data_IF_011299222029
#
_entry.id   IF_011299222029
#
_cell.length_a   1.000
_cell.length_b   1.000
_cell.length_c   1.000
_cell.angle_alpha   90.00
_cell.angle_beta   90.00
_cell.angle_gamma   90.00
#
_symmetry.space_group_name_H-M   'P 1'
#
loop_
_entity.id
_entity.type
_entity.pdbx_description
1 polymer ?
#
# COMPACT_ATOMS: atom_id res chain seq x y z
N UNK A 1 46.24 44.87 7.90
CA UNK A 1 44.89 44.86 9.17
C UNK A 1 44.48 43.28 9.02
N UNK A 2 45.37 42.39 9.80
CA UNK A 2 45.26 40.97 11.02
C UNK A 2 43.60 41.00 11.59
N UNK A 3 43.40 39.79 11.53
CA UNK A 3 43.86 38.80 12.18
C UNK A 3 43.57 37.27 11.89
N UNK A 4 43.78 36.34 11.31
CA UNK A 4 44.48 35.50 11.92
C UNK A 4 42.70 34.43 12.86
N UNK A 5 42.74 33.19 12.96
CA UNK A 5 42.79 32.19 14.15
C UNK A 5 42.86 30.99 13.22
N UNK A 6 43.17 30.27 13.78
CA UNK A 6 44.07 28.77 13.82
C UNK A 6 43.41 27.99 14.58
N UNK A 7 42.76 26.99 14.78
CA UNK A 7 42.38 25.85 15.73
C UNK A 7 42.29 24.72 15.36
N UNK A 8 43.54 23.86 15.68
CA UNK A 8 43.27 22.56 15.23
C UNK A 8 42.94 21.89 16.86
N UNK A 9 41.57 20.46 17.06
CA UNK A 9 41.99 19.69 17.95
C UNK A 9 42.00 18.69 17.71
N UNK A 10 43.14 17.53 17.64
CA UNK A 10 43.25 16.46 17.40
C UNK A 10 42.69 15.96 18.91
N UNK A 11 41.64 14.90 19.07
CA UNK A 11 41.26 14.14 20.17
C UNK A 11 41.25 13.00 19.79
N UNK A 12 42.57 11.74 20.43
CA UNK A 12 42.32 10.61 20.15
C UNK A 12 42.18 10.03 21.62
N UNK A 13 40.56 8.98 21.87
CA UNK A 13 41.01 7.95 22.95
C UNK A 13 40.84 7.11 22.79
N UNK A 14 41.95 6.58 23.39
CA UNK A 14 41.89 5.01 23.86
C UNK A 14 41.47 4.47 24.66
N UNK A 15 40.61 3.60 24.91
CA UNK A 15 39.89 3.07 26.29
C UNK A 15 40.56 1.31 25.58
N UNK A 16 41.36 0.72 26.62
CA UNK A 16 41.50 -0.81 26.71
C UNK A 16 40.79 -0.83 28.37
N UNK A 17 39.94 -1.90 28.30
CA UNK A 17 39.43 -2.40 29.19
C UNK A 17 38.85 -3.99 29.47
N UNK A 18 39.90 -4.50 29.83
CA UNK A 18 39.53 -6.66 30.43
C UNK A 18 38.47 -7.04 30.33
N UNK A 19 37.90 -7.80 29.74
CA UNK A 19 38.68 -9.56 30.27
C UNK A 19 37.65 -10.25 31.19
N UNK A 20 37.01 -11.65 30.72
CA UNK A 20 36.18 -12.19 31.58
C UNK A 20 36.60 -13.68 31.04
N UNK A 21 37.01 -14.87 32.24
CA UNK A 21 36.86 -16.09 31.86
C UNK A 21 35.76 -16.30 32.21
N UNK A 22 35.54 -17.47 31.03
CA UNK A 22 35.59 -18.74 31.41
C UNK A 22 34.76 -19.95 31.56
N UNK A 23 34.16 -20.79 30.91
CA UNK A 23 33.67 -21.74 31.48
C UNK A 23 33.76 -23.13 30.21
N UNK A 24 34.56 -23.98 29.95
CA UNK A 24 34.54 -25.10 29.16
C UNK A 24 33.51 -26.41 29.43
N UNK A 25 32.52 -26.56 29.23
CA UNK A 25 31.69 -27.04 29.13
C UNK A 25 31.96 -28.08 27.85
N UNK A 26 31.70 -29.44 28.14
CA UNK A 26 32.31 -30.31 27.37
C UNK A 26 30.90 -30.41 26.15
N UNK A 27 32.39 -30.83 25.44
CA UNK A 27 31.14 -30.78 23.68
C UNK A 27 30.75 -32.34 23.46
N UNK A 28 29.18 -32.34 23.47
CA UNK A 28 28.87 -33.71 23.63
C UNK A 28 28.91 -34.20 21.53
N UNK A 29 29.34 -34.74 21.22
CA UNK A 29 29.34 -35.47 19.77
C UNK A 29 28.04 -36.12 19.41
N UNK A 30 27.12 -34.93 19.39
CA UNK A 30 25.86 -34.98 18.46
C UNK A 30 26.25 -35.76 16.80
N UNK A 31 25.87 -37.20 16.21
CA UNK A 31 26.40 -37.18 14.75
C UNK A 31 24.94 -36.14 14.35
N UNK A 32 25.01 -35.45 13.55
CA UNK A 32 24.40 -34.66 12.69
C UNK A 32 23.03 -35.28 12.06
N UNK A 33 22.13 -35.16 12.33
CA UNK A 33 20.92 -35.42 11.73
C UNK A 33 20.78 -34.77 10.22
N UNK A 34 20.63 -35.26 9.16
CA UNK A 34 20.48 -35.23 7.90
C UNK A 34 20.11 -34.00 7.53
N UNK A 35 20.21 -32.77 7.84
CA UNK A 35 19.44 -31.20 7.26
C UNK A 35 18.85 -31.43 6.41
N UNK A 36 17.20 -31.61 6.41
CA UNK A 36 16.33 -31.91 5.55
C UNK A 36 16.38 -30.25 4.81
N UNK A 37 16.45 -30.93 3.07
CA UNK A 37 17.06 -29.71 2.04
C UNK A 37 16.12 -28.41 2.27
N UNK A 38 16.48 -26.98 2.09
CA UNK A 38 16.33 -26.22 2.30
C UNK A 38 15.03 -25.63 1.51
N UNK A 39 13.51 -25.73 2.63
CA UNK A 39 12.59 -25.67 1.89
C UNK A 39 12.50 -24.62 0.67
N UNK A 40 11.95 -25.32 -0.89
CA UNK A 40 11.90 -24.66 -1.74
C UNK A 40 11.04 -23.17 -1.88
N UNK A 41 11.71 -22.30 -2.20
CA UNK A 41 11.43 -21.12 -2.36
C UNK A 41 10.33 -20.86 -2.94
N UNK A 42 9.41 -20.50 -2.74
CA UNK A 42 8.18 -20.12 -3.22
C UNK A 42 8.17 -19.17 -5.01
N UNK A 43 7.78 -19.74 -6.11
CA UNK A 43 7.91 -19.06 -6.87
C UNK A 43 7.60 -17.81 -6.99
N UNK A 44 8.54 -17.16 -6.95
CA UNK A 44 8.39 -15.66 -7.04
C UNK A 44 7.52 -15.03 -8.74
N UNK A 45 6.26 -14.77 -8.06
CA UNK A 45 5.17 -14.48 -8.88
C UNK A 45 5.97 -13.75 -10.40
N UNK A 46 5.64 -14.73 -11.52
CA UNK A 46 6.81 -14.73 -13.08
C UNK A 46 6.23 -12.99 -13.70
N UNK A 47 6.73 -11.89 -13.33
CA UNK A 47 6.61 -10.50 -13.64
C UNK A 47 6.73 -10.91 -15.30
N UNK A 48 5.44 -10.74 -15.76
CA UNK A 48 5.60 -11.18 -16.80
C UNK A 48 5.63 -10.14 -18.11
N UNK A 49 6.45 -10.89 -19.22
CA UNK A 49 7.27 -10.20 -19.78
C UNK A 49 6.58 -8.64 -20.54
N UNK A 50 7.54 -7.60 -20.62
CA UNK A 50 6.50 -6.71 -21.40
C UNK A 50 6.45 -6.97 -22.77
N UNK A 51 5.08 -6.32 -23.20
CA UNK A 51 5.24 -6.84 -24.65
C UNK A 51 5.74 -5.39 -25.60
N UNK A 52 6.75 -4.72 -25.14
CA UNK A 52 7.67 -3.43 -25.52
C UNK A 52 9.06 -2.87 -24.60
N UNK A 53 9.99 -2.74 -25.19
CA UNK A 53 10.48 -2.42 -23.68
C UNK A 53 11.87 -0.70 -24.51
N UNK A 54 11.84 0.02 -24.00
CA UNK A 54 12.78 0.70 -24.29
C UNK A 54 13.88 1.19 -23.20
N UNK A 55 15.12 1.62 -23.67
CA UNK A 55 15.98 2.17 -22.49
C UNK A 55 15.88 3.56 -22.69
N UNK A 56 16.30 4.45 -22.20
CA UNK A 56 16.91 5.89 -22.34
C UNK A 56 17.72 6.44 -21.24
N UNK A 57 18.28 7.49 -21.82
CA UNK A 57 19.31 7.84 -21.30
C UNK A 57 18.55 9.52 -21.35
N UNK A 58 18.81 10.28 -20.06
CA UNK A 58 18.33 11.58 -19.77
C UNK A 58 19.03 12.48 -19.01
N UNK A 59 20.22 13.05 -19.48
CA UNK A 59 20.86 13.80 -18.51
C UNK A 59 21.65 12.59 -18.06
N UNK A 60 22.14 12.48 -16.68
CA UNK A 60 22.56 11.44 -15.78
C UNK A 60 21.69 10.46 -15.56
N UNK A 61 20.39 10.36 -15.66
CA UNK A 61 19.48 9.10 -15.62
C UNK A 61 19.52 8.18 -16.20
N UNK A 62 19.62 6.85 -16.20
CA UNK A 62 19.38 5.66 -17.54
C UNK A 62 17.64 5.37 -16.73
N UNK A 63 17.24 4.81 -17.38
CA UNK A 63 15.39 4.20 -16.90
C UNK A 63 15.11 3.42 -18.13
N UNK A 64 14.57 2.45 -17.80
CA UNK A 64 13.79 1.37 -18.56
C UNK A 64 12.41 1.33 -18.92
N UNK A 65 11.84 1.73 -19.75
CA UNK A 65 10.48 1.92 -19.85
C UNK A 65 10.09 0.93 -20.77
N UNK A 66 8.68 0.17 -19.86
CA UNK A 66 8.20 -1.15 -20.57
C UNK A 66 6.50 -1.17 -20.90
N UNK A 67 6.18 -1.20 -21.91
CA UNK A 67 4.69 -1.02 -22.23
C UNK A 67 4.42 -2.58 -21.83
N UNK A 68 3.25 -2.82 -20.70
CA UNK A 68 2.91 -4.13 -20.61
C UNK A 68 1.48 -4.84 -21.50
N UNK A 69 1.08 -3.66 -21.32
CA UNK A 69 -0.42 -4.22 -22.22
C UNK A 69 -1.31 -3.03 -22.30
N UNK A 70 -2.22 -3.26 -23.33
CA UNK A 70 -3.02 -2.24 -23.81
C UNK A 70 -4.47 -3.21 -23.99
N UNK A 71 -5.20 -2.80 -23.26
CA UNK A 71 -6.24 -4.07 -22.95
C UNK A 71 -7.62 -3.16 -23.37
N UNK A 72 -8.64 -3.37 -23.82
CA UNK A 72 -9.83 -3.03 -24.49
C UNK A 72 -11.19 -3.40 -23.38
N UNK A 73 -11.74 -1.64 -22.85
CA UNK A 73 -13.24 -2.21 -22.08
C UNK A 73 -14.02 -1.52 -21.77
N UNK A 74 -14.97 -2.17 -23.11
CA UNK A 74 -16.08 -1.86 -23.63
C UNK A 74 -15.74 -0.46 -24.29
N UNK A 75 -15.61 1.02 -24.47
CA UNK A 75 -16.11 2.21 -25.11
C UNK A 75 -14.37 2.53 -24.60
N UNK A 76 -13.65 2.01 -24.06
CA UNK A 76 -12.23 2.56 -23.73
C UNK A 76 -10.82 1.34 -24.10
N UNK A 77 -9.81 2.08 -23.91
CA UNK A 77 -8.85 1.42 -23.59
C UNK A 77 -7.89 1.47 -22.38
N UNK A 78 -7.30 0.64 -22.11
CA UNK A 78 -6.37 1.62 -20.47
C UNK A 78 -5.26 0.84 -20.88
N UNK A 79 -3.83 1.62 -20.80
CA UNK A 79 -2.40 1.20 -21.13
C UNK A 79 -1.94 1.03 -19.60
N UNK A 80 -1.60 -0.01 -19.69
CA UNK A 80 -0.63 -0.72 -18.50
C UNK A 80 0.90 -0.43 -18.85
N UNK A 81 1.81 0.16 -17.99
CA UNK A 81 3.32 0.16 -18.41
C UNK A 81 4.31 0.48 -17.64
N UNK A 82 5.52 1.16 -17.14
CA UNK A 82 6.43 1.30 -16.06
C UNK A 82 7.41 1.66 -16.50
N UNK A 83 8.39 2.05 -15.19
CA UNK A 83 9.37 3.06 -15.75
C UNK A 83 10.49 2.24 -14.75
N UNK A 84 11.70 1.16 -14.63
CA UNK A 84 12.20 1.12 -13.93
C UNK A 84 13.87 1.66 -13.96
N UNK A 85 13.90 2.38 -12.73
CA UNK A 85 15.10 3.44 -12.62
C UNK A 85 16.59 2.16 -12.54
N UNK A 86 17.60 2.13 -13.84
CA UNK A 86 18.88 1.86 -14.09
C UNK A 86 19.77 2.69 -13.61
N UNK A 87 19.23 3.94 -13.27
CA UNK A 87 21.23 4.30 -12.28
C UNK A 87 20.56 4.03 -10.79
N UNK A 88 21.94 4.66 -10.39
CA UNK A 88 22.27 4.10 -8.78
C UNK A 88 21.62 5.37 -7.48
N UNK A 89 21.17 6.56 -8.20
CA UNK A 89 20.67 7.23 -7.42
C UNK A 89 18.87 7.56 -7.38
N UNK A 90 17.87 8.04 -6.94
CA UNK A 90 16.72 8.41 -7.40
C UNK A 90 16.32 8.94 -8.48
N UNK A 91 15.61 8.64 -9.46
CA UNK A 91 14.92 9.19 -10.78
C UNK A 91 13.83 9.41 -10.41
N UNK A 92 13.40 10.71 -10.95
CA UNK A 92 12.67 12.00 -10.48
C UNK A 92 11.30 11.49 -11.72
N UNK A 93 10.39 11.07 -11.99
CA UNK A 93 9.60 10.63 -13.29
C UNK A 93 8.40 12.47 -13.75
N UNK A 94 8.37 12.94 -12.30
CA UNK A 94 7.83 14.32 -12.51
C UNK A 94 7.21 14.61 -13.03
N UNK A 95 6.89 16.17 -13.92
CA UNK A 95 6.29 17.01 -15.09
C UNK A 95 6.80 16.23 -16.30
N UNK A 96 7.95 15.14 -16.30
CA UNK A 96 8.50 14.84 -17.69
C UNK A 96 7.48 13.79 -18.40
N UNK A 97 6.34 13.26 -18.29
CA UNK A 97 5.31 12.41 -18.33
C UNK A 97 4.00 13.59 -19.26
N UNK A 98 3.99 14.71 -18.31
CA UNK A 98 2.83 15.71 -18.77
C UNK A 98 2.66 16.48 -19.79
N UNK A 99 1.61 16.63 -20.55
CA UNK A 99 1.63 17.33 -21.40
C UNK A 99 1.08 19.10 -20.83
N UNK A 100 0.88 19.19 -19.70
CA UNK A 100 0.57 20.56 -19.41
C UNK A 100 1.99 21.01 -18.46
N UNK A 101 2.55 21.76 -18.01
CA UNK A 101 3.33 22.44 -17.73
C UNK A 101 3.13 22.28 -15.78
N UNK A 102 4.44 22.06 -15.27
CA UNK A 102 4.08 21.29 -13.81
C UNK A 102 3.35 20.39 -13.56
N UNK A 103 2.36 20.11 -14.61
CA UNK A 103 1.37 18.54 -13.81
C UNK A 103 2.33 17.75 -13.66
N UNK A 104 1.93 17.13 -12.98
CA UNK A 104 2.75 15.70 -12.04
C UNK A 104 1.85 14.47 -12.45
N UNK A 105 1.66 14.30 -13.86
CA UNK A 105 0.81 13.45 -14.57
C UNK A 105 1.18 12.73 -15.73
N UNK A 106 0.83 11.27 -16.24
CA UNK A 106 0.94 10.97 -17.79
C UNK A 106 -0.38 11.18 -18.75
N UNK A 107 -0.45 12.81 -18.86
CA UNK A 107 -0.94 13.26 -19.48
C UNK A 107 -0.66 13.54 -20.95
N UNK A 108 0.43 13.37 -21.24
CA UNK A 108 1.47 13.47 -22.30
C UNK A 108 1.69 12.22 -23.20
N UNK A 109 1.29 11.25 -21.92
CA UNK A 109 1.62 9.29 -22.81
C UNK A 109 0.55 9.62 -23.96
N UNK A 110 0.58 8.73 -25.12
CA UNK A 110 -0.71 9.31 -26.62
C UNK A 110 -0.35 7.96 -26.85
N UNK A 111 -1.50 7.29 -27.39
CA UNK A 111 -2.02 6.36 -28.29
C UNK A 111 -2.66 6.57 -29.71
N UNK A 112 -1.87 6.10 -30.87
CA UNK A 112 -1.85 6.59 -32.22
C UNK A 112 -2.47 5.46 -33.14
N UNK A 113 -3.59 5.35 -33.69
CA UNK A 113 -4.05 3.96 -34.50
C UNK A 113 -3.42 4.73 -36.03
N UNK A 114 -2.18 3.96 -36.39
CA UNK A 114 -1.28 3.80 -37.52
C UNK A 114 -2.09 3.87 -39.03
N UNK A 115 -3.18 2.84 -38.66
CA UNK A 115 -4.58 2.81 -39.96
C UNK A 115 -5.33 3.89 -40.02
N UNK A 116 -6.36 4.41 -38.54
CA UNK A 116 -7.20 5.39 -39.08
C UNK A 116 -6.89 7.06 -39.04
N UNK A 117 -5.10 7.18 -38.86
CA UNK A 117 -4.38 8.16 -38.49
C UNK A 117 -4.92 9.12 -37.61
N UNK A 118 -5.33 8.22 -36.70
CA UNK A 118 -5.67 9.29 -35.57
C UNK A 118 -5.04 8.85 -33.89
N UNK A 119 -4.79 10.20 -33.49
CA UNK A 119 -4.23 10.17 -32.25
C UNK A 119 -5.56 10.14 -31.14
N UNK A 120 -5.05 9.30 -30.28
CA UNK A 120 -6.06 9.15 -28.86
C UNK A 120 -5.13 9.87 -27.67
N UNK A 121 -5.90 11.07 -27.17
CA UNK A 121 -5.03 11.60 -26.41
C UNK A 121 -5.99 10.66 -24.32
N UNK A 122 -5.01 10.55 -23.55
CA UNK A 122 -6.02 10.10 -22.17
C UNK A 122 -7.43 10.97 -21.98
N UNK A 123 -7.98 10.11 -21.76
CA UNK A 123 -9.27 10.54 -21.44
C UNK A 123 -9.44 11.66 -19.97
N UNK A 124 -10.58 12.59 -20.26
CA UNK A 124 -10.08 13.79 -19.61
C UNK A 124 -11.22 13.60 -18.03
N UNK A 125 -11.37 13.65 -16.97
CA UNK A 125 -11.89 14.12 -15.76
C UNK A 125 -11.81 14.95 -14.88
N UNK A 126 -13.27 15.96 -14.84
CA UNK A 126 -12.56 16.58 -14.02
C UNK A 126 -11.64 18.03 -13.92
N UNK A 127 -11.13 17.96 -15.11
CA UNK A 127 -10.01 18.83 -15.17
C UNK A 127 -8.93 17.91 -15.30
N UNK A 128 -8.66 16.81 -15.05
CA UNK A 128 -6.97 16.00 -15.35
C UNK A 128 -7.44 14.96 -16.48
N UNK A 129 -6.16 14.47 -16.40
CA UNK A 129 -6.27 13.27 -17.26
C UNK A 129 -6.95 12.26 -16.19
N UNK A 130 -7.00 10.86 -17.08
CA UNK A 130 -8.44 9.81 -16.00
C UNK A 130 -6.97 8.89 -16.39
N UNK A 131 -5.35 9.06 -16.10
CA UNK A 131 -4.16 8.34 -15.82
C UNK A 131 -3.64 8.92 -14.60
N UNK A 132 -2.42 7.69 -14.19
CA UNK A 132 -1.83 8.29 -13.01
C UNK A 132 -1.16 9.55 -12.50
N UNK A 133 -1.60 9.75 -11.38
CA UNK A 133 -0.88 11.42 -11.21
C UNK A 133 -0.25 11.54 -10.14
N UNK A 134 0.66 11.85 -9.78
CA UNK A 134 2.04 12.33 -8.85
C UNK A 134 3.15 11.12 -8.98
N UNK A 135 3.71 10.73 -10.00
CA UNK A 135 4.68 10.01 -10.20
C UNK A 135 6.07 10.83 -9.83
N UNK A 136 6.03 10.74 -8.79
CA UNK A 136 7.17 11.25 -8.11
C UNK A 136 8.16 10.95 -8.22
N UNK A 137 8.82 9.55 -7.93
CA UNK A 137 10.19 9.30 -7.81
C UNK A 137 9.98 7.70 -7.69
N UNK A 138 11.71 7.48 -8.61
CA UNK A 138 11.35 5.63 -8.55
C UNK A 138 13.13 5.42 -7.87
N UNK A 139 12.93 4.58 -7.17
CA UNK A 139 14.23 4.43 -5.94
C UNK A 139 15.24 3.81 -7.29
N UNK A 140 16.58 3.14 -7.17
CA UNK A 140 17.19 2.82 -7.78
C UNK A 140 16.64 1.45 -7.96
N UNK A 141 17.08 0.63 -9.03
CA UNK A 141 16.54 -0.86 -9.15
C UNK A 141 15.08 -1.17 -9.36
N UNK A 142 14.23 -0.22 -8.61
CA UNK A 142 12.83 0.17 -8.66
C UNK A 142 11.99 0.22 -9.57
N UNK A 143 10.81 -0.70 -9.60
CA UNK A 143 9.74 -0.52 -11.05
C UNK A 143 8.76 0.67 -10.68
N UNK A 144 8.32 1.86 -10.94
CA UNK A 144 6.96 2.33 -10.99
C UNK A 144 5.55 1.88 -12.28
N UNK A 145 4.62 1.26 -11.35
CA UNK A 145 3.56 1.23 -12.55
C UNK A 145 2.70 1.86 -12.80
N UNK A 146 2.58 2.37 -13.86
CA UNK A 146 1.75 3.60 -14.20
C UNK A 146 0.46 3.14 -15.51
N UNK A 147 -0.88 4.09 -15.15
CA UNK A 147 -1.63 3.79 -16.01
C UNK A 147 -1.93 4.75 -16.73
N UNK A 148 -3.07 4.47 -18.11
CA UNK A 148 -3.56 5.73 -18.65
C UNK A 148 -4.89 5.43 -19.79
N UNK A 149 -5.85 6.03 -19.47
CA UNK A 149 -7.26 5.27 -20.31
C UNK A 149 -7.53 6.36 -21.41
N UNK A 150 -8.09 5.80 -22.36
CA UNK A 150 -7.79 6.18 -23.75
C UNK A 150 -9.38 5.83 -24.31
N UNK A 151 -10.30 6.79 -25.27
CA UNK A 151 -11.21 6.67 -25.83
C UNK A 151 -10.76 5.49 -27.18
N UNK A 152 -11.56 4.01 -26.89
CA UNK A 152 -11.12 2.66 -27.89
C UNK A 152 -10.93 2.76 -29.22
N UNK A 153 -9.72 2.92 -30.04
CA UNK A 153 -9.79 2.13 -31.45
C UNK A 153 -11.22 1.56 -31.99
N UNK A 154 -11.39 1.92 -32.92
CA UNK A 154 -12.20 1.11 -33.43
C UNK A 154 -11.87 -0.45 -33.56
N UNK A 155 -13.05 -1.54 -33.83
CA UNK A 155 -13.28 -3.08 -33.56
C UNK A 155 -12.98 -3.67 -34.31
N UNK A 156 -11.77 -2.79 -35.04
CA UNK A 156 -11.30 -4.18 -36.15
C UNK A 156 -9.17 -3.39 -36.14
N UNK A 157 -9.04 -2.09 -34.79
CA UNK A 157 -7.39 -2.14 -34.72
C UNK A 157 -7.19 -2.71 -33.79
N UNK A 158 -5.98 -3.92 -34.23
CA UNK A 158 -5.69 -5.16 -33.43
C UNK A 158 -4.25 -4.04 -32.95
N UNK A 159 -3.73 -3.13 -33.06
CA UNK A 159 -2.37 -2.80 -32.60
C UNK A 159 -2.66 -1.33 -33.12
N UNK A 160 -1.49 -0.81 -31.96
CA UNK A 160 -1.16 0.64 -32.23
C UNK A 160 -0.25 1.56 -31.87
N UNK A 161 0.50 2.19 -31.98
CA UNK A 161 1.65 2.98 -31.41
C UNK A 161 1.04 3.55 -30.43
N UNK A 162 2.31 3.50 -28.77
CA UNK A 162 2.67 4.12 -27.69
C UNK A 162 3.36 5.08 -27.92
N UNK A 163 3.29 6.52 -28.10
CA UNK A 163 4.39 7.40 -28.24
C UNK A 163 3.97 8.18 -26.72
N UNK A 164 5.23 7.96 -25.74
CA UNK A 164 5.89 8.34 -24.39
C UNK A 164 6.57 9.83 -24.70
N UNK A 165 6.47 11.10 -23.89
CA UNK A 165 7.40 12.13 -24.23
C UNK A 165 9.12 11.71 -23.82
N UNK A 166 9.84 12.30 -24.59
CA UNK A 166 10.89 11.63 -24.24
C UNK A 166 11.66 10.75 -24.46
N UNK A 167 10.82 9.49 -24.65
CA UNK A 167 11.34 8.32 -24.56
C UNK A 167 10.90 7.82 -26.21
N UNK A 168 10.01 8.26 -27.15
CA UNK A 168 9.71 8.10 -27.96
C UNK A 168 8.76 7.09 -28.45
N UNK A 169 8.54 6.28 -29.76
CA UNK A 169 7.45 5.52 -30.02
C UNK A 169 7.74 4.39 -29.84
N UNK A 170 7.06 3.14 -28.85
CA UNK A 170 6.74 2.10 -29.00
C UNK A 170 5.44 1.36 -30.33
N UNK A 171 5.88 1.12 -31.36
CA UNK A 171 5.33 0.70 -32.26
C UNK A 171 4.20 -0.86 -32.44
N UNK A 172 3.41 -1.28 -32.76
CA UNK A 172 2.65 -2.28 -33.19
C UNK A 172 2.23 -2.59 -31.50
N UNK A 173 1.71 -2.01 -30.69
CA UNK A 173 1.75 -2.54 -29.76
C UNK A 173 -0.03 -2.77 -29.46
N UNK A 174 -0.22 -4.54 -29.01
CA UNK A 174 -1.37 -4.98 -29.25
C UNK A 174 -2.52 -4.17 -28.45
N UNK A 175 -3.69 -4.28 -29.01
CA UNK A 175 -4.83 -4.18 -28.22
C UNK A 175 -5.56 -5.39 -27.87
N UNK A 176 -5.40 -5.90 -26.50
CA UNK A 176 -6.15 -7.13 -26.40
C UNK A 176 -7.77 -6.79 -25.62
N UNK A 177 -8.48 -8.15 -26.04
CA UNK A 177 -9.88 -8.20 -25.86
C UNK A 177 -10.48 -7.86 -24.34
N UNK A 178 -9.66 -8.48 -23.19
CA UNK A 178 -9.32 -7.79 -22.49
C UNK A 178 -7.80 -8.06 -21.44
N UNK A 179 -8.36 -7.46 -20.34
CA UNK A 179 -7.02 -7.21 -19.27
C UNK A 179 -6.76 -9.19 -19.60
N UNK A 180 -5.28 -8.65 -19.71
CA UNK A 180 -4.56 -10.08 -19.38
C UNK A 180 -4.84 -10.57 -18.03
N UNK A 181 -5.34 -11.83 -17.16
CA UNK A 181 -5.92 -12.11 -15.64
C UNK A 181 -4.66 -11.04 -15.09
N UNK A 182 -3.59 -10.68 -15.29
CA UNK A 182 -2.56 -10.00 -14.52
C UNK A 182 -3.36 -8.46 -14.08
N UNK A 183 -4.28 -8.18 -14.95
CA UNK A 183 -4.96 -7.05 -14.57
C UNK A 183 -6.50 -7.02 -13.76
N UNK A 184 -6.97 -7.99 -13.49
CA UNK A 184 -8.00 -8.16 -12.56
C UNK A 184 -7.60 -7.69 -11.42
N UNK A 185 -7.94 -6.81 -10.11
CA UNK A 185 -7.79 -6.19 -8.87
C UNK A 185 -7.49 -7.88 -8.00
N UNK A 186 -6.71 -8.74 -8.74
CA UNK A 186 -6.36 -9.56 -8.21
C UNK A 186 -5.80 -9.04 -7.04
N UNK A 187 -6.25 -9.99 -5.30
CA UNK A 187 -5.80 -9.20 -4.12
C UNK A 187 -3.95 -9.86 -4.53
N UNK A 188 -3.23 -8.68 -4.05
CA UNK A 188 -2.19 -8.95 -4.12
C UNK A 188 -1.45 -10.03 -4.15
N UNK A 189 0.07 -10.51 -4.71
CA UNK A 189 0.47 -11.81 -4.64
C UNK A 189 0.59 -12.44 -3.06
N UNK A 190 0.05 -13.54 -2.64
CA UNK A 190 0.21 -13.73 -1.57
C UNK A 190 -0.70 -13.08 -0.70
N UNK A 191 -1.76 -12.67 -0.48
CA UNK A 191 -2.93 -12.44 0.49
C UNK A 191 -3.96 -13.68 -0.13
N UNK A 192 -3.94 -14.37 1.17
CA UNK A 192 -5.49 -15.65 0.76
C UNK A 192 -6.37 -14.88 0.27
N UNK A 193 -7.61 -15.48 -0.12
CA UNK A 193 -8.56 -14.82 -1.06
C UNK A 193 -9.98 -14.24 0.30
N UNK A 194 -10.51 -12.70 0.33
CA UNK A 194 -11.30 -12.22 1.42
C UNK A 194 -11.96 -13.04 2.15
N UNK A 195 -12.15 -13.34 3.35
CA UNK A 195 -13.29 -14.28 4.12
C UNK A 195 -14.53 -13.39 3.82
N UNK A 196 -14.83 -12.78 3.40
CA UNK A 196 -16.15 -11.45 3.67
C UNK A 196 -15.45 -10.69 2.88
N UNK A 197 -16.75 -9.96 1.71
CA UNK A 197 -16.81 -8.96 0.71
C UNK A 197 -17.73 -7.99 0.43
N UNK A 198 -17.86 -6.37 0.66
CA UNK A 198 -18.87 -5.79 0.18
C UNK A 198 -19.01 -5.16 -0.77
N UNK A 199 -19.68 -4.79 -1.37
CA UNK A 199 -19.86 -3.24 -2.46
C UNK A 199 -20.51 -2.65 -2.01
N UNK A 200 -20.06 -1.13 -1.69
CA UNK A 200 -21.16 -0.11 -1.42
C UNK A 200 -20.91 0.93 -2.17
N UNK A 201 -22.07 1.16 -2.38
CA UNK A 201 -22.27 2.71 -3.35
C UNK A 201 -22.19 3.80 -2.29
N UNK A 202 -20.67 4.33 -3.02
CA UNK A 202 -20.60 5.69 -1.94
C UNK A 202 -21.12 6.84 -2.82
N UNK A 203 -21.52 7.73 -2.12
CA UNK A 203 -22.53 9.22 -2.59
C UNK A 203 -20.64 9.34 -3.20
N UNK A 204 -20.67 9.81 -4.38
CA UNK A 204 -19.23 10.67 -4.89
C UNK A 204 -19.48 11.73 -4.21
N UNK A 205 -19.11 12.84 -3.99
CA UNK A 205 -18.91 13.98 -3.38
C UNK A 205 -19.73 14.37 -4.33
N UNK A 206 -20.22 15.70 -3.53
CA UNK A 206 -21.13 16.82 -4.16
C UNK A 206 -20.96 17.61 -5.88
N UNK A 207 -19.96 16.96 -6.28
CA UNK A 207 -19.23 17.58 -7.28
C UNK A 207 -18.93 17.20 -8.67
N UNK A 208 -19.50 15.67 -8.79
CA UNK A 208 -19.50 14.77 -9.65
C UNK A 208 -20.99 13.93 -10.25
N UNK A 209 -21.95 13.77 -9.62
CA UNK A 209 -23.07 13.07 -9.44
C UNK A 209 -22.81 11.83 -10.12
N UNK A 210 -21.40 10.93 -10.06
CA UNK A 210 -21.24 9.56 -11.02
C UNK A 210 -21.56 8.73 -9.20
N UNK A 211 -21.94 7.96 -9.88
CA UNK A 211 -22.18 6.36 -8.69
C UNK A 211 -20.85 5.94 -8.83
N UNK A 212 -20.61 6.04 -7.63
CA UNK A 212 -18.96 5.20 -6.86
C UNK A 212 -19.26 4.02 -6.26
N UNK A 213 -18.95 3.24 -6.39
CA UNK A 213 -18.98 1.49 -5.72
C UNK A 213 -18.13 1.57 -5.08
N UNK A 214 -17.31 1.35 -4.08
CA UNK A 214 -16.16 0.77 -3.46
C UNK A 214 -16.56 -0.53 -3.02
N UNK A 215 -15.54 -1.59 -3.13
CA UNK A 215 -15.81 -2.86 -2.77
C UNK A 215 -14.60 -2.95 -1.78
N UNK A 216 -14.94 -3.08 -0.06
CA UNK A 216 -14.44 -3.84 0.91
C UNK A 216 -14.40 -5.11 1.20
N UNK A 217 -13.12 -5.68 1.20
CA UNK A 217 -13.14 -6.68 1.87
C UNK A 217 -11.79 -7.49 3.10
N UNK A 218 -12.92 -8.11 3.37
CA UNK A 218 -11.88 -8.94 5.00
C UNK A 218 -10.97 -9.79 4.42
N UNK A 219 -10.02 -9.57 4.43
CA UNK A 219 -8.89 -10.70 4.75
C UNK A 219 -8.68 -11.25 5.51
N UNK A 220 -8.67 -11.46 6.66
CA UNK A 220 -9.08 -12.08 8.16
C UNK A 220 -8.66 -10.81 9.03
N UNK A 221 -8.59 -11.89 10.20
CA UNK A 221 -8.71 -11.57 11.42
C UNK A 221 -7.21 -12.31 12.07
N UNK A 222 -5.91 -11.70 12.41
CA UNK A 222 -4.83 -12.72 12.71
C UNK A 222 -4.71 -12.16 14.54
N UNK A 223 -4.18 -13.34 15.10
CA UNK A 223 -3.81 -13.46 16.76
C UNK A 223 -2.22 -13.69 16.30
N UNK A 224 -1.93 -12.58 16.99
CA UNK A 224 -0.51 -12.82 17.58
C UNK A 224 0.31 -12.11 19.10
N UNK A 225 0.15 -13.20 19.95
CA UNK A 225 0.25 -12.86 21.09
C UNK A 225 -1.31 -12.29 21.82
N UNK A 226 -0.68 -10.97 22.74
CA UNK A 226 -2.04 -9.81 23.28
C UNK A 226 -2.37 -9.15 22.35
N UNK A 227 -2.11 -9.83 20.85
CA UNK A 227 -2.89 -8.28 19.84
C UNK A 227 -3.66 -9.73 19.03
N UNK A 228 -4.28 -8.92 18.51
CA UNK A 228 -4.97 -9.37 17.17
C UNK A 228 -5.21 -7.69 15.77
N UNK A 229 -5.02 -8.50 14.31
CA UNK A 229 -4.93 -7.52 13.50
C UNK A 229 -5.70 -8.04 12.51
N UNK A 230 -6.33 -7.28 11.78
CA UNK A 230 -7.22 -6.76 10.92
C UNK A 230 -6.81 -6.43 9.39
N UNK A 231 -6.94 -7.35 8.25
CA UNK A 231 -6.20 -7.06 6.82
C UNK A 231 -7.56 -6.38 6.47
N UNK A 232 -7.51 -5.67 5.56
CA UNK A 232 -9.07 -4.93 4.58
C UNK A 232 -8.42 -4.61 3.21
N UNK A 233 -9.02 -5.26 2.53
CA UNK A 233 -8.53 -4.74 0.92
C UNK A 233 -9.65 -3.91 0.62
N UNK A 234 -9.15 -2.44 0.10
CA UNK A 234 -10.15 -1.59 -0.38
C UNK A 234 -10.82 -0.72 -1.76
N UNK A 235 -10.75 -1.93 -2.47
CA UNK A 235 -10.75 -1.01 -4.11
C UNK A 235 -11.79 -0.60 -4.43
N UNK A 236 -11.86 0.66 -5.56
CA UNK A 236 -12.90 0.84 -6.20
C UNK A 236 -13.58 0.31 -7.28
N UNK A 237 -14.56 -0.09 -7.43
CA UNK A 237 -15.39 -1.27 -8.70
C UNK A 237 -15.87 0.23 -9.51
N UNK A 238 -14.92 0.50 -10.63
CA UNK A 238 -14.95 1.73 -11.10
C UNK A 238 -14.03 2.62 -11.40
N UNK A 239 -13.96 3.78 -11.48
CA UNK A 239 -13.19 4.40 -12.16
C UNK A 239 -12.89 5.94 -11.90
N UNK A 240 -12.52 6.46 -11.01
CA UNK A 240 -12.51 7.53 -10.33
C UNK A 240 -11.58 8.84 -10.25
N UNK A 241 -11.64 10.28 -10.35
CA UNK A 241 -10.61 10.80 -10.44
C UNK A 241 -10.01 10.84 -8.73
N UNK A 242 -8.84 10.87 -8.67
CA UNK A 242 -7.60 11.00 -8.12
C UNK A 242 -8.02 12.33 -6.69
N UNK A 243 -8.92 13.44 -7.25
CA UNK A 243 -9.19 14.21 -6.15
C UNK A 243 -10.70 13.78 -5.55
N UNK A 244 -11.10 13.40 -5.93
CA UNK A 244 -12.34 12.61 -5.23
C UNK A 244 -12.23 11.21 -4.70
N UNK A 245 -10.93 10.52 -5.25
CA UNK A 245 -10.23 9.52 -4.21
C UNK A 245 -9.90 9.95 -3.30
N UNK A 246 -9.31 11.18 -2.87
CA UNK A 246 -8.87 11.59 -1.95
C UNK A 246 -10.09 11.95 -0.44
N UNK A 247 -11.00 11.67 -1.02
CA UNK A 247 -12.10 11.91 -0.04
C UNK A 247 -12.17 10.49 0.80
N UNK A 248 -11.46 9.08 -0.04
CA UNK A 248 -11.37 8.36 1.03
C UNK A 248 -11.28 7.89 1.96
N UNK A 249 -10.55 9.21 2.37
CA UNK A 249 -10.11 9.29 4.11
C UNK A 249 -10.91 9.13 4.62
N UNK A 250 -12.51 9.63 4.42
CA UNK A 250 -13.43 9.75 5.56
C UNK A 250 -14.01 7.84 5.49
N UNK A 251 -13.86 7.09 4.61
CA UNK A 251 -14.38 6.06 4.94
C UNK A 251 -14.51 5.22 6.24
N UNK A 252 -12.96 5.24 6.34
CA UNK A 252 -12.42 4.61 7.69
C UNK A 252 -12.44 5.68 8.69
N UNK A 253 -12.45 7.10 9.27
CA UNK A 253 -12.66 8.22 9.80
C UNK A 253 -13.89 7.23 10.56
N UNK A 254 -13.25 7.56 12.30
CA UNK A 254 -14.89 7.59 12.88
C UNK A 254 -15.33 8.87 12.71
N UNK A 255 -16.76 8.99 12.71
CA UNK A 255 -17.47 9.84 12.61
C UNK A 255 -17.61 10.64 14.24
N UNK A 256 -16.51 10.49 14.73
CA UNK A 256 -16.24 11.88 15.93
C UNK A 256 -15.80 12.88 15.44
N UNK A 257 -17.09 13.83 15.85
CA UNK A 257 -17.08 15.52 15.53
C UNK A 257 -15.97 15.80 16.92
N UNK A 258 -15.44 14.78 17.23
CA UNK A 258 -15.12 15.09 18.78
C UNK A 258 -13.59 15.41 18.95
N UNK A 259 -13.02 14.85 18.04
CA UNK A 259 -11.60 15.41 17.76
C UNK A 259 -11.36 16.48 17.13
N UNK A 260 -10.44 17.53 18.32
CA UNK A 260 -10.43 18.81 17.94
C UNK A 260 -9.27 18.93 16.46
N UNK A 261 -9.02 17.33 16.36
CA UNK A 261 -8.14 17.25 15.12
C UNK A 261 -7.98 16.05 14.45
N UNK A 262 -8.95 16.07 13.17
CA UNK A 262 -9.01 15.09 12.93
C UNK A 262 -7.94 14.71 11.74
N UNK A 263 -6.85 13.91 12.45
CA UNK A 263 -5.98 13.52 11.63
C UNK A 263 -6.29 12.81 10.07
N UNK A 264 -6.36 13.37 9.57
CA UNK A 264 -7.13 12.87 7.96
C UNK A 264 -6.34 11.55 7.51
N UNK A 265 -7.21 10.51 7.47
CA UNK A 265 -6.51 9.34 6.41
C UNK A 265 -6.36 8.45 7.79
N UNK A 266 -6.41 8.14 9.27
CA UNK A 266 -6.12 7.23 9.79
C UNK A 266 -7.39 6.49 10.11
N UNK A 267 -7.13 5.07 9.66
CA UNK A 267 -8.17 3.88 9.46
C UNK A 267 -8.64 3.86 11.06
N UNK A 268 -8.85 5.23 12.41
CA UNK A 268 -9.04 4.40 13.62
C UNK A 268 -10.80 4.25 13.42
N UNK A 269 -11.59 4.14 12.86
CA UNK A 269 -12.69 3.80 13.34
C UNK A 269 -13.28 2.77 12.78
N UNK A 270 -12.40 1.84 12.32
CA UNK A 270 -12.71 0.03 12.17
C UNK A 270 -12.87 -0.28 13.88
N UNK A 271 -14.01 -1.09 14.02
CA UNK A 271 -14.07 -1.54 15.19
C UNK A 271 -14.55 -3.08 15.35
N UNK A 272 -13.70 -3.62 16.06
CA UNK A 272 -13.93 -5.09 16.14
C UNK A 272 -15.09 -5.33 17.33
N UNK A 273 -16.43 -6.09 17.10
CA UNK A 273 -17.30 -6.44 18.28
C UNK A 273 -17.09 -7.71 17.89
N UNK A 274 -16.77 -8.27 19.16
CA UNK A 274 -17.54 -9.65 19.94
C UNK A 274 -18.86 -9.70 20.29
N UNK A 275 -19.64 -9.95 18.96
CA UNK A 275 -21.09 -10.57 19.32
C UNK A 275 -21.33 -11.22 20.38
N UNK A 276 -20.87 -11.95 20.57
CA UNK A 276 -21.37 -12.75 21.73
C UNK A 276 -21.67 -12.70 22.87
N UNK A 277 -20.31 -11.53 23.22
CA UNK A 277 -20.35 -10.98 24.91
C UNK A 277 -20.82 -9.41 24.43
N UNK A 278 -21.22 -9.00 23.42
CA UNK A 278 -21.40 -7.46 23.33
C UNK A 278 -20.27 -6.61 23.45
N UNK A 279 -19.13 -6.66 23.53
CA UNK A 279 -17.72 -6.23 23.76
C UNK A 279 -17.29 -5.62 22.53
N UNK A 280 -17.11 -4.37 22.22
CA UNK A 280 -16.58 -3.77 21.09
C UNK A 280 -15.22 -3.43 21.38
N UNK A 281 -14.17 -3.22 20.45
CA UNK A 281 -12.90 -3.53 20.61
C UNK A 281 -12.23 -2.38 19.34
N UNK A 282 -11.54 -1.39 20.32
CA UNK A 282 -10.86 -0.13 19.30
C UNK A 282 -9.72 -0.35 18.81
N UNK A 283 -9.38 0.27 17.79
CA UNK A 283 -8.06 0.31 17.06
C UNK A 283 -6.95 0.67 18.29
N UNK A 284 -5.83 -0.21 18.74
CA UNK A 284 -5.16 0.17 19.27
C UNK A 284 -4.17 1.39 19.11
N UNK A 285 -3.55 2.57 20.21
CA UNK A 285 -2.78 3.46 20.05
C UNK A 285 -1.80 3.10 20.77
N UNK A 286 -0.51 3.92 20.08
CA UNK A 286 0.75 4.52 20.84
C UNK A 286 0.73 5.61 22.15
N UNK A 287 1.37 5.38 23.20
CA UNK A 287 1.26 7.08 23.62
C UNK A 287 1.81 7.93 22.99
N UNK A 288 0.87 9.22 22.88
CA UNK A 288 0.89 10.08 22.24
C UNK A 288 -0.85 10.07 21.34
N UNK A 289 -1.21 9.33 21.12
CA UNK A 289 -2.92 9.16 20.52
C UNK A 289 -2.46 8.25 19.02
N UNK A 290 -1.46 8.66 18.47
CA UNK A 290 -1.18 7.82 17.22
C UNK A 290 -1.88 6.54 17.27
N UNK A 291 -3.05 5.83 15.98
CA UNK A 291 -3.45 4.94 15.44
C UNK A 291 -1.81 3.71 15.59
N UNK A 292 -1.97 2.24 15.98
CA UNK A 292 -1.44 1.40 15.31
C UNK A 292 -2.50 1.06 14.09
N UNK A 293 -2.34 1.59 13.55
CA UNK A 293 -3.02 0.93 11.82
C UNK A 293 -2.12 1.43 10.75
N UNK A 294 -2.33 1.35 9.38
CA UNK A 294 -1.89 2.04 8.29
C UNK A 294 -2.76 3.40 8.40
N UNK A 295 -1.33 3.98 7.78
CA UNK A 295 -1.36 5.61 8.13
C UNK A 295 -1.48 5.37 6.33
N UNK A 296 -2.38 6.75 6.04
CA UNK A 296 -2.99 7.11 4.69
C UNK A 296 -2.78 5.99 3.58
N UNK A 297 -4.37 5.29 4.03
CA UNK A 297 -4.71 4.29 2.37
C UNK A 297 -5.02 5.36 1.72
N UNK A 298 -4.52 6.08 0.51
CA UNK A 298 -5.14 6.70 -0.41
C UNK A 298 -5.54 5.89 -1.19
N UNK A 299 -6.87 5.58 -1.25
CA UNK A 299 -7.12 4.95 -2.10
C UNK A 299 -6.90 5.46 -3.89
N UNK A 300 -5.95 4.94 -4.26
CA UNK A 300 -5.52 4.92 -5.61
C UNK A 300 -6.34 4.50 -6.50
N UNK A 301 -6.53 5.23 -7.71
CA UNK A 301 -7.73 5.05 -8.43
C UNK A 301 -7.83 3.63 -9.18
N UNK A 302 -6.92 3.15 -8.93
CA UNK A 302 -6.72 1.62 -9.77
C UNK A 302 -5.84 0.87 -8.14
N UNK A 303 -6.55 -0.25 -8.03
CA UNK A 303 -5.96 -1.20 -7.16
C UNK A 303 -6.51 -1.57 -5.51
N UNK A 304 -6.32 -2.56 -5.00
CA UNK A 304 -7.23 -2.72 -4.04
C UNK A 304 -6.58 -2.19 -3.05
N UNK A 305 -6.18 -1.51 -2.26
CA UNK A 305 -5.17 -1.14 -1.01
C UNK A 305 -5.37 -1.80 0.31
N UNK A 306 -4.17 -2.07 0.59
CA UNK A 306 -4.48 -2.77 2.13
C UNK A 306 -4.28 -1.88 2.99
N UNK A 307 -5.26 -2.03 4.01
CA UNK A 307 -5.04 -1.34 5.41
C UNK A 307 -4.99 -2.47 6.38
N UNK A 308 -3.85 -2.32 7.33
CA UNK A 308 -3.78 -3.03 8.56
C UNK A 308 -4.54 -2.43 9.65
N UNK A 309 -5.11 -2.59 10.97
CA UNK A 309 -5.14 -1.87 12.28
C UNK A 309 -5.09 -3.45 12.99
N UNK A 310 -4.36 -2.86 13.90
CA UNK A 310 -4.08 -3.31 15.48
C UNK A 310 -5.43 -3.61 16.65
N UNK A 311 -5.25 -4.39 17.40
CA UNK A 311 -6.32 -4.40 18.55
C UNK A 311 -5.62 -5.25 19.58
N UNK A 312 -6.60 -4.99 20.75
CA UNK A 312 -6.08 -5.52 21.91
C UNK A 312 -6.64 -7.18 21.58
N UNK A 313 -6.19 -8.17 21.47
CA UNK A 313 -6.57 -9.42 21.48
C UNK A 313 -7.97 -9.80 22.33
N UNK A 314 -8.59 -10.17 21.95
CA UNK A 314 -10.01 -11.02 22.89
C UNK A 314 -9.37 -12.02 23.53
N UNK A 315 -10.73 -12.11 24.52
CA UNK A 315 -10.20 -13.52 24.83
C UNK A 315 -10.15 -14.84 24.04
N UNK A 316 -9.20 -16.06 24.72
CA UNK A 316 -8.58 -16.71 23.79
C UNK A 316 -9.72 -17.68 23.37
N UNK A 317 -10.60 -17.98 23.82
CA UNK A 317 -12.50 -18.51 23.50
C UNK A 317 -13.09 -17.56 22.11
N UNK A 318 -12.17 -16.48 22.03
CA UNK A 318 -13.23 -15.88 20.44
C UNK A 318 -12.51 -16.36 20.01
N UNK A 319 -13.47 -16.91 18.70
CA UNK A 319 -12.88 -17.65 17.47
C UNK A 319 -13.21 -16.81 16.18
N UNK A 320 -13.90 -15.59 16.65
CA UNK A 320 -14.98 -15.08 15.45
C UNK A 320 -15.27 -13.73 16.05
N UNK A 321 -15.15 -12.50 15.01
CA UNK A 321 -15.61 -11.07 15.49
C UNK A 321 -16.56 -10.35 14.13
N UNK A 322 -17.19 -9.65 14.90
CA UNK A 322 -17.73 -9.21 13.51
C UNK A 322 -16.59 -7.82 13.26
N UNK A 323 -16.40 -7.70 11.95
CA UNK A 323 -15.31 -6.32 11.51
C UNK A 323 -16.44 -5.30 11.52
N UNK A 324 -16.34 -3.98 12.11
CA UNK A 324 -17.82 -3.17 11.80
C UNK A 324 -16.45 -1.74 11.13
N UNK A 325 -16.94 -1.56 10.08
CA UNK A 325 -16.37 -0.14 9.04
C UNK A 325 -17.18 0.74 9.19
N UNK A 326 -17.12 2.00 9.45
CA UNK A 326 -17.35 3.14 9.68
C UNK A 326 -17.75 3.10 7.50
N UNK A 327 -19.35 3.78 7.38
CA UNK A 327 -19.74 3.82 5.75
C UNK A 327 -20.17 2.80 5.07
N UNK A 328 -19.70 1.73 5.66
CA UNK A 328 -19.64 0.51 4.80
C UNK A 328 -20.11 -0.26 5.40
N UNK A 329 -20.39 -0.56 6.86
CA UNK A 329 -21.19 -1.84 7.48
C UNK A 329 -20.30 -3.00 8.44
N UNK A 330 -21.58 -3.82 8.98
CA UNK A 330 -20.62 -4.83 9.21
C UNK A 330 -20.19 -6.00 8.89
N UNK A 331 -19.27 -6.71 9.06
CA UNK A 331 -18.82 -8.00 8.25
C UNK A 331 -19.03 -8.92 9.23
N UNK A 332 -19.83 -10.05 9.24
CA UNK A 332 -19.96 -10.55 10.62
C UNK A 332 -19.39 -11.76 10.89
N UNK A 333 -19.02 -12.21 11.71
CA UNK A 333 -18.65 -13.73 11.92
C UNK A 333 -17.00 -14.07 11.45
N UNK A 334 -16.58 -13.03 11.47
CA UNK A 334 -14.94 -13.04 11.06
C UNK A 334 -13.95 -13.77 11.32
N UNK A 335 -13.03 -15.04 10.78
CA UNK A 335 -12.49 -15.89 12.24
C UNK A 335 -10.98 -15.37 12.31
N UNK A 336 -10.99 -15.91 13.38
CA UNK A 336 -9.81 -15.16 14.13
C UNK A 336 -9.28 -16.12 13.49
N UNK A 337 -7.84 -15.90 13.01
CA UNK A 337 -6.99 -17.15 12.43
C UNK A 337 -5.53 -17.15 13.49
N UNK A 338 -4.92 -18.06 13.95
CA UNK A 338 -3.56 -18.37 14.08
C UNK A 338 -2.48 -18.06 13.35
N UNK A 339 -1.51 -17.30 13.87
CA UNK A 339 -0.26 -16.66 12.87
C UNK A 339 -0.60 -15.29 12.24
N UNK A 340 0.77 -14.48 11.74
CA UNK A 340 0.52 -13.61 10.93
C UNK A 340 -0.25 -14.06 9.56
N UNK A 341 -0.73 -13.22 8.55
CA UNK A 341 -1.06 -12.78 7.33
C UNK A 341 0.73 -13.59 6.68
N UNK A 342 0.75 -13.89 5.61
CA UNK A 342 2.13 -13.90 4.83
C UNK A 342 2.78 -12.67 4.55
N UNK A 343 3.49 -12.13 5.22
CA UNK A 343 4.03 -10.76 4.81
C UNK A 343 4.44 -10.98 3.65
N UNK A 344 3.91 -9.93 2.43
CA UNK A 344 4.04 -9.60 0.88
C UNK A 344 5.57 -8.99 1.84
N UNK A 345 6.50 -9.36 1.24
CA UNK A 345 7.97 -8.99 1.57
C UNK A 345 7.94 -7.72 1.97
N UNK A 346 7.27 -6.85 3.23
CA UNK A 346 7.69 -6.40 3.91
C UNK A 346 8.87 -5.70 4.10
N UNK A 347 8.90 -4.20 3.59
CA UNK A 347 10.46 -3.41 3.73
C UNK A 347 11.09 -3.22 5.26
N UNK A 348 11.72 -4.34 5.54
CA UNK A 348 12.18 -3.83 6.69
C UNK A 348 12.11 -2.83 7.81
N UNK A 349 11.65 -3.42 9.10
CA UNK A 349 11.64 -2.39 9.88
C UNK A 349 12.96 -1.05 10.04
N UNK A 350 12.72 0.20 9.95
CA UNK A 350 13.26 1.23 10.25
C UNK A 350 14.24 0.60 11.23
N UNK A 351 15.69 0.52 10.57
CA UNK A 351 17.06 0.32 11.90
C UNK A 351 16.56 1.65 13.21
N UNK A 352 16.27 0.94 14.24
CA UNK A 352 15.94 1.46 15.52
C UNK A 352 14.74 1.50 16.26
N UNK A 353 13.64 0.64 15.25
CA UNK A 353 12.56 0.84 15.85
C UNK A 353 12.55 -0.71 16.63
N UNK A 354 12.54 -1.13 17.83
CA UNK A 354 12.00 -2.44 18.09
C UNK A 354 11.04 -1.74 18.86
N UNK A 355 9.47 -2.61 18.79
CA UNK A 355 8.63 -2.40 20.03
C UNK A 355 8.43 -3.20 20.71
N UNK A 356 9.45 -3.40 21.77
CA UNK A 356 9.56 -4.27 22.93
C UNK A 356 8.24 -4.24 24.40
N UNK A 357 6.91 -5.03 24.18
CA UNK A 357 5.99 -5.30 25.05
C UNK A 357 5.10 -3.86 25.69
N UNK A 358 3.69 -4.30 25.50
CA UNK A 358 2.60 -3.55 25.14
C UNK A 358 2.28 -3.53 26.07
N UNK A 359 1.65 -3.16 27.43
CA UNK A 359 1.08 -3.90 28.38
C UNK A 359 -0.27 -3.04 28.37
N UNK A 360 -1.25 -4.11 28.82
CA UNK A 360 -2.74 -3.46 28.90
C UNK A 360 -2.87 -3.08 30.82
N UNK A 361 -3.47 -2.62 30.51
CA UNK A 361 -4.10 -1.74 32.17
C UNK A 361 -5.69 -2.57 32.34
N UNK A 362 -5.59 -3.50 33.23
CA UNK A 362 -6.70 -4.13 33.18
C UNK A 362 -8.25 -3.12 34.21
N UNK A 363 -9.24 -3.18 33.85
CA UNK A 363 -9.83 -1.87 34.56
C UNK A 363 -10.38 -2.39 36.36
N UNK A 364 -10.01 -1.29 37.06
CA UNK A 364 -10.48 -1.34 38.11
C UNK A 364 -11.83 -1.71 38.65
N UNK A 365 -11.79 -2.78 38.91
CA UNK A 365 -13.25 -3.44 39.49
C UNK A 365 -13.95 -2.45 40.50
N UNK A 366 -14.44 -1.70 40.54
CA UNK A 366 -15.62 -0.65 40.96
C UNK A 366 -16.73 -0.50 40.13
N UNK A 367 -17.83 -1.10 40.60
CA UNK A 367 -19.23 -0.86 40.22
C UNK A 367 -19.98 0.49 40.09
N UNK A 368 -19.53 0.76 38.41
CA UNK A 368 -20.90 1.95 38.20
C UNK A 368 -21.52 1.90 36.72
N UNK A 369 -22.22 2.32 36.88
CA UNK A 369 -22.90 1.64 35.27
C UNK A 369 -22.65 1.76 34.03
N UNK A 370 -22.56 0.94 33.23
CA UNK A 370 -20.88 0.95 32.08
C UNK A 370 -21.42 1.57 30.82
N UNK A 371 -20.23 2.53 30.61
CA UNK A 371 -20.10 3.19 29.35
C UNK A 371 -18.90 2.09 29.01
N UNK A 372 -19.12 1.33 27.65
CA UNK A 372 -17.87 0.40 27.15
C UNK A 372 -16.69 0.78 27.72
N UNK A 373 -16.12 -0.28 28.50
CA UNK A 373 -14.37 0.19 28.46
C UNK A 373 -13.61 0.51 27.48
N UNK A 374 -12.90 1.40 27.89
CA UNK A 374 -12.41 1.86 26.64
C UNK A 374 -10.48 1.25 27.16
N UNK A 375 -10.39 0.36 26.47
CA UNK A 375 -8.81 -0.30 26.63
C UNK A 375 -8.06 0.47 26.27
N UNK A 376 -7.04 1.25 27.34
CA UNK A 376 -6.08 1.97 26.79
C UNK A 376 -5.05 0.90 26.85
N UNK A 377 -4.01 1.07 25.49
CA UNK A 377 -2.61 0.25 25.41
C UNK A 377 -1.75 1.56 25.73
N UNK A 378 -0.67 1.66 26.47
CA UNK A 378 0.69 2.08 26.66
C UNK A 378 1.87 1.34 25.82
N UNK A 379 2.33 2.14 25.30
CA UNK A 379 3.81 1.67 24.39
C UNK A 379 4.88 2.53 25.06
N UNK A 380 5.79 1.90 25.72
CA UNK A 380 6.97 2.54 26.13
C UNK A 380 8.26 2.46 25.28
N UNK A 381 8.62 3.91 24.66
CA UNK A 381 9.50 3.82 24.05
C UNK A 381 11.04 3.46 24.53
N UNK A 382 12.32 3.02 24.35
CA UNK A 382 13.29 2.96 25.13
C UNK A 382 14.23 3.54 24.03
N UNK A 383 15.03 4.94 24.44
CA UNK A 383 15.93 5.26 23.44
C UNK A 383 16.77 4.34 23.13
N UNK A 384 17.53 4.61 21.81
CA UNK A 384 18.62 3.68 21.50
C UNK A 384 19.84 4.21 22.18
N UNK A 385 20.57 2.53 22.39
CA UNK A 385 22.05 2.50 23.01
C UNK A 385 22.94 2.75 22.04
#
# INVERSE_FOLDING_TARGET
MLRRFLGVVLGTVCLLVSGCSGETVARSTSTPEPVGSPPSALPTPAKADPDATKNVAWDEQRGRWSVFELYRHGRYVTLEFGVTNLGDDEFGIGSTLSRREAAEDVSGVTVRDPVGKKRYLPATFAGGCYCTSRPYTVGSGQTMYLTATYAAPPKGVEAVDVSVPQVGTFADVPVTAEASPRATLESPPGLPEPVASKVIQAKGGEYSGTEVYVVASVYGIYRRGSHVYVYLGVGLDGTLPYEEAAGSAGLFAASNEAADDPSEGESTGITLVDATRGTAHQVARVAGGKCLCSVDPTLYAYGTTIVAATFAAPATEVEAMDVVLPHIGVFPGVPIRKGALPEPDAPSPLPGSSYDSVSVAEPDGKGAPVKAPVVRVQAKVQPAS
#
